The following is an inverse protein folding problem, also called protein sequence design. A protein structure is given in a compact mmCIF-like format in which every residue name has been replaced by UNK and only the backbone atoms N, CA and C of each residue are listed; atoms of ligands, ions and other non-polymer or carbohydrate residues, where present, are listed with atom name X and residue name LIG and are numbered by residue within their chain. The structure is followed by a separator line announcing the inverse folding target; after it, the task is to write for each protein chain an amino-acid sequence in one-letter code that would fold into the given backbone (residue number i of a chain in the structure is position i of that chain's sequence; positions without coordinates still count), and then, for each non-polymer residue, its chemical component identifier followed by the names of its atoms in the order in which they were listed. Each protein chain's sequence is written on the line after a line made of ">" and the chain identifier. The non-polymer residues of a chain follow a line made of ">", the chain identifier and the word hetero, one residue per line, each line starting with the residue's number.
data_IF_421761776034
#
_entry.id   IF_421761776034
#
_cell.length_a   1.000
_cell.length_b   1.000
_cell.length_c   1.000
_cell.angle_alpha   90.00
_cell.angle_beta   90.00
_cell.angle_gamma   90.00
#
_symmetry.space_group_name_H-M   'P 1'
#
loop_
_entity.id
_entity.type
_entity.pdbx_description
1 polymer ?
#
# COMPACT_ATOMS: atom_id res chain seq x y z
N UNK A 1 24.42 -8.75 9.61
CA UNK A 1 24.14 -7.62 8.25
C UNK A 1 24.43 -6.23 9.63
N UNK A 2 25.58 -5.91 9.70
CA UNK A 2 25.84 -4.72 10.50
C UNK A 2 25.18 -3.58 9.81
N UNK A 3 24.87 -2.81 10.88
CA UNK A 3 24.82 -1.46 10.91
C UNK A 3 25.65 -0.66 11.63
N UNK A 4 26.24 0.10 11.09
CA UNK A 4 26.83 0.86 11.56
C UNK A 4 26.73 2.43 12.36
N UNK A 5 26.49 2.10 13.63
CA UNK A 5 25.52 3.55 14.14
C UNK A 5 27.15 4.84 14.25
N UNK A 6 26.59 5.94 13.59
CA UNK A 6 27.77 7.05 13.70
C UNK A 6 28.17 7.27 14.61
N UNK A 7 27.72 6.72 16.22
CA UNK A 7 28.62 7.10 17.22
C UNK A 7 29.58 5.81 17.24
N UNK A 8 30.37 5.01 16.75
CA UNK A 8 31.23 4.52 16.80
C UNK A 8 30.81 3.33 17.92
N UNK A 9 29.90 2.60 18.70
CA UNK A 9 29.27 1.98 19.23
C UNK A 9 28.65 0.83 17.91
N UNK A 10 28.95 -0.45 17.72
CA UNK A 10 28.98 -1.17 16.40
C UNK A 10 27.32 -2.26 17.35
N UNK A 11 27.13 -2.26 16.89
CA UNK A 11 25.57 -3.24 17.36
C UNK A 11 25.87 -4.94 17.30
N UNK A 12 25.82 -5.73 17.95
CA UNK A 12 25.71 -7.12 17.65
C UNK A 12 24.22 -7.20 17.11
N UNK A 13 24.25 -8.18 16.07
CA UNK A 13 22.98 -8.39 15.62
C UNK A 13 22.55 -9.82 15.89
N UNK A 14 21.65 -10.18 15.97
CA UNK A 14 21.19 -11.62 16.82
C UNK A 14 20.44 -12.12 15.29
N UNK A 15 21.25 -13.07 14.84
CA UNK A 15 20.55 -13.72 12.95
C UNK A 15 20.21 -15.32 13.40
N UNK A 16 18.80 -14.64 12.84
CA UNK A 16 18.11 -16.21 13.31
C UNK A 16 18.13 -16.92 11.83
N UNK A 17 17.92 -18.22 11.91
CA UNK A 17 18.06 -19.19 10.86
C UNK A 17 16.47 -19.17 9.67
N UNK A 18 15.35 -17.91 9.71
CA UNK A 18 14.71 -17.97 9.37
C UNK A 18 14.00 -18.58 8.31
N UNK A 19 13.08 -19.27 8.13
CA UNK A 19 12.59 -19.46 6.90
C UNK A 19 11.06 -19.27 6.71
N UNK A 20 10.01 -18.93 5.92
CA UNK A 20 8.75 -19.33 5.45
C UNK A 20 8.28 -19.36 4.85
N UNK A 21 7.53 -20.58 4.67
CA UNK A 21 6.76 -21.16 3.41
C UNK A 21 5.10 -21.17 3.98
N UNK A 22 4.19 -21.34 2.85
CA UNK A 22 2.87 -21.65 3.20
C UNK A 22 2.29 -21.69 1.72
N UNK A 23 0.99 -21.54 1.58
CA UNK A 23 0.20 -21.82 0.43
C UNK A 23 -1.08 -20.80 0.69
N UNK A 24 -1.77 -20.39 -0.59
CA UNK A 24 -2.66 -19.98 -0.42
C UNK A 24 -4.01 -20.20 -1.22
N UNK A 25 -4.97 -20.05 -1.27
CA UNK A 25 -6.30 -21.02 -2.08
C UNK A 25 -7.15 -19.66 -2.34
N UNK A 26 -7.20 -18.99 -3.45
CA UNK A 26 -8.50 -17.96 -3.59
C UNK A 26 -9.56 -17.98 -5.35
N UNK A 27 -10.31 -19.13 -4.76
CA UNK A 27 -11.60 -18.94 -5.66
C UNK A 27 -11.99 -17.47 -5.81
N UNK A 28 -12.63 -17.57 -6.71
CA UNK A 28 -13.04 -16.23 -6.85
C UNK A 28 -14.34 -16.15 -8.30
N UNK A 29 -15.29 -15.86 -7.76
CA UNK A 29 -16.74 -15.89 -8.48
C UNK A 29 -16.55 -14.26 -8.81
N UNK A 30 -17.40 -13.82 -10.08
CA UNK A 30 -18.21 -12.76 -10.69
C UNK A 30 -19.40 -12.66 -11.44
N UNK A 31 -20.45 -12.36 -11.08
CA UNK A 31 -21.62 -12.46 -11.48
C UNK A 31 -22.11 -11.22 -12.32
N UNK A 32 -22.39 -10.46 -13.36
CA UNK A 32 -23.18 -8.72 -13.77
C UNK A 32 -23.92 -9.37 -14.57
N UNK A 33 -25.01 -8.94 -14.46
CA UNK A 33 -26.05 -8.91 -15.47
C UNK A 33 -26.61 -7.27 -15.49
N UNK A 34 -26.60 -7.51 -16.77
CA UNK A 34 -27.61 -5.78 -17.42
C UNK A 34 -28.90 -6.16 -17.86
N UNK A 35 -29.61 -4.65 -17.15
CA UNK A 35 -31.14 -4.43 -17.89
C UNK A 35 -31.62 -5.44 -16.59
N UNK A 36 -31.53 -5.83 -15.29
CA UNK A 36 -31.55 -6.56 -14.67
C UNK A 36 -33.58 -6.73 -14.46
N UNK A 37 -34.13 -6.21 -14.19
CA UNK A 37 -35.48 -5.86 -13.83
C UNK A 37 -36.28 -4.95 -15.19
N UNK A 38 -35.76 -3.85 -15.09
CA UNK A 38 -35.70 -2.48 -16.14
C UNK A 38 -34.32 -2.11 -17.18
N UNK A 39 -34.92 -1.65 -18.08
CA UNK A 39 -33.92 -1.02 -18.72
C UNK A 39 -33.13 -0.03 -18.03
N UNK A 40 -31.71 0.37 -18.12
CA UNK A 40 -30.93 0.50 -17.39
C UNK A 40 -30.55 0.58 -16.07
N UNK A 41 -30.67 -0.63 -15.15
CA UNK A 41 -30.87 -0.69 -14.05
C UNK A 41 -29.66 -2.50 -14.21
N UNK A 42 -28.52 -2.35 -13.62
CA UNK A 42 -27.44 -3.04 -13.79
C UNK A 42 -27.13 -3.65 -12.23
N UNK A 43 -26.97 -4.82 -12.30
CA UNK A 43 -26.42 -5.80 -11.33
C UNK A 43 -24.88 -6.03 -11.20
N UNK A 44 -24.22 -6.13 -10.37
CA UNK A 44 -22.37 -6.84 -10.54
C UNK A 44 -22.34 -7.65 -9.20
N UNK A 45 -21.91 -8.37 -8.77
CA UNK A 45 -21.54 -9.74 -8.22
C UNK A 45 -20.25 -9.94 -7.97
N UNK A 46 -19.37 -9.63 -7.20
CA UNK A 46 -18.52 -10.60 -6.67
C UNK A 46 -18.17 -10.80 -5.56
N UNK A 47 -17.25 -12.03 -5.45
CA UNK A 47 -17.39 -13.27 -4.35
C UNK A 47 -15.66 -13.17 -4.25
N UNK A 48 -15.34 -13.54 -3.49
CA UNK A 48 -13.44 -14.05 -3.41
C UNK A 48 -13.34 -14.55 -1.94
N UNK A 49 -12.69 -15.81 -2.36
CA UNK A 49 -12.27 -16.18 -0.53
C UNK A 49 -10.83 -16.15 -0.81
N UNK A 50 -10.34 -16.48 0.26
CA UNK A 50 -9.18 -15.86 0.41
C UNK A 50 -8.35 -17.10 1.53
N UNK A 51 -7.95 -18.16 1.32
CA UNK A 51 -7.21 -19.31 2.57
C UNK A 51 -5.69 -19.12 2.47
N UNK A 52 -5.28 -18.49 3.10
CA UNK A 52 -3.47 -18.33 3.52
C UNK A 52 -3.06 -18.99 4.52
N UNK A 53 -2.01 -19.83 4.59
CA UNK A 53 -1.71 -20.96 5.44
C UNK A 53 -0.44 -20.91 5.39
N UNK A 54 0.25 -20.04 6.41
CA UNK A 54 1.82 -19.76 6.68
C UNK A 54 2.30 -19.79 7.42
N UNK A 55 3.58 -20.95 7.55
CA UNK A 55 4.46 -21.22 8.79
C UNK A 55 5.71 -20.63 8.59
N UNK A 56 6.08 -19.47 9.73
CA UNK A 56 7.29 -19.37 10.20
C UNK A 56 7.92 -20.33 11.16
N UNK A 57 9.52 -20.33 10.74
CA UNK A 57 10.31 -21.10 11.36
C UNK A 57 11.65 -20.40 11.35
N UNK A 58 11.69 -20.25 12.85
CA UNK A 58 13.50 -19.74 13.38
C UNK A 58 13.63 -20.78 14.65
N UNK A 59 14.30 -21.86 14.57
CA UNK A 59 14.99 -22.30 15.50
C UNK A 59 15.58 -22.59 15.96
N UNK A 60 16.48 -21.66 14.85
CA UNK A 60 18.46 -21.35 15.74
C UNK A 60 19.08 -20.15 15.34
N UNK A 61 18.65 -18.71 16.66
CA UNK A 61 19.63 -17.84 16.76
C UNK A 61 21.05 -18.24 16.95
N UNK A 62 21.50 -17.03 15.70
CA UNK A 62 22.92 -17.25 16.37
C UNK A 62 23.41 -15.57 16.17
N UNK A 63 24.17 -15.04 16.85
CA UNK A 63 24.32 -13.51 17.13
C UNK A 63 26.21 -13.94 16.48
N UNK A 64 26.52 -12.68 16.19
CA UNK A 64 27.25 -12.48 15.02
C UNK A 64 28.00 -11.04 15.34
N UNK A 65 29.54 -11.04 15.96
CA UNK A 65 29.68 -9.75 15.89
C UNK A 65 30.36 -9.03 15.05
N UNK A 66 31.03 -7.92 15.13
CA UNK A 66 30.86 -7.03 13.72
C UNK A 66 32.15 -7.72 12.73
N UNK A 67 32.56 -8.64 13.08
CA UNK A 67 33.55 -9.19 12.13
C UNK A 67 33.30 -10.31 11.28
N UNK A 68 31.72 -10.69 11.93
CA UNK A 68 31.56 -11.66 11.08
C UNK A 68 31.20 -12.76 12.03
N UNK A 69 31.94 -12.81 12.87
CA UNK A 69 32.14 -14.31 14.02
C UNK A 69 30.96 -14.53 14.85
N UNK A 70 31.06 -15.45 15.06
CA UNK A 70 29.40 -16.21 15.98
C UNK A 70 29.94 -15.79 17.36
N UNK A 71 28.70 -15.39 18.11
CA UNK A 71 29.04 -14.94 19.31
C UNK A 71 27.68 -14.93 20.49
N UNK A 72 28.42 -15.29 21.88
CA UNK A 72 27.11 -15.69 22.38
C UNK A 72 26.23 -14.96 22.91
N UNK A 73 25.22 -15.68 23.19
CA UNK A 73 23.60 -15.02 23.32
C UNK A 73 23.64 -14.67 24.81
N UNK A 74 23.95 -13.56 25.39
CA UNK A 74 23.44 -12.81 26.49
C UNK A 74 22.47 -12.72 27.62
N UNK A 75 21.04 -13.09 26.43
CA UNK A 75 20.00 -12.61 27.06
C UNK A 75 19.10 -13.84 26.46
N UNK A 76 17.91 -14.13 27.67
CA UNK A 76 16.58 -15.09 26.91
C UNK A 76 16.14 -14.20 25.97
N UNK A 77 16.14 -13.08 25.74
CA UNK A 77 15.37 -12.41 24.23
C UNK A 77 16.10 -12.61 23.40
N UNK A 78 17.37 -12.72 23.17
CA UNK A 78 18.05 -13.50 21.86
C UNK A 78 17.86 -14.75 22.10
N UNK A 79 17.73 -15.02 22.66
CA UNK A 79 17.17 -17.02 22.48
C UNK A 79 15.72 -17.12 21.41
N UNK A 80 14.89 -16.15 21.50
CA UNK A 80 14.10 -16.58 20.72
C UNK A 80 13.63 -17.29 19.77
N UNK A 81 12.76 -18.62 20.50
CA UNK A 81 12.87 -19.55 19.10
C UNK A 81 11.45 -19.28 18.22
N UNK A 82 10.75 -19.52 17.33
CA UNK A 82 9.72 -19.45 16.74
C UNK A 82 9.35 -20.34 15.80
N UNK A 83 8.32 -21.26 15.70
CA UNK A 83 7.60 -22.43 15.17
C UNK A 83 6.33 -22.30 15.16
N UNK A 84 5.84 -21.25 13.83
CA UNK A 84 4.44 -20.59 14.15
C UNK A 84 3.41 -20.89 12.94
N UNK A 85 2.12 -21.43 13.26
CA UNK A 85 1.49 -21.55 12.04
C UNK A 85 0.03 -20.63 12.34
N UNK A 86 0.39 -19.72 11.10
CA UNK A 86 -0.85 -18.83 10.80
C UNK A 86 -2.02 -19.38 10.21
N UNK A 87 -3.10 -19.52 9.86
CA UNK A 87 -4.32 -19.50 9.29
C UNK A 87 -5.35 -18.76 9.32
N UNK A 88 -4.97 -17.89 7.89
CA UNK A 88 -6.19 -16.98 7.96
C UNK A 88 -7.12 -17.08 6.79
N UNK A 89 -8.32 -16.66 6.69
CA UNK A 89 -9.29 -17.31 6.00
C UNK A 89 -10.36 -15.13 5.93
N UNK A 90 -10.31 -15.20 4.36
CA UNK A 90 -10.80 -13.71 4.03
C UNK A 90 -11.73 -14.43 3.17
N UNK A 91 -12.77 -13.51 3.77
CA UNK A 91 -13.89 -13.49 2.59
C UNK A 91 -13.94 -11.85 2.01
N UNK A 92 -14.11 -11.51 0.82
CA UNK A 92 -14.59 -10.24 0.31
C UNK A 92 -15.94 -10.41 -0.53
N UNK A 93 -16.83 -9.65 -0.51
CA UNK A 93 -18.01 -9.91 -1.61
C UNK A 93 -18.12 -7.94 -1.87
N UNK A 94 -18.76 -7.80 -2.66
CA UNK A 94 -19.01 -6.52 -3.46
C UNK A 94 -20.26 -6.76 -4.18
N UNK A 95 -21.30 -5.83 -4.01
CA UNK A 95 -22.46 -6.08 -4.22
C UNK A 95 -22.73 -4.11 -5.19
N UNK A 96 -23.11 -4.46 -6.37
CA UNK A 96 -22.76 -2.93 -6.98
C UNK A 96 -24.37 -3.09 -7.80
N UNK A 97 -25.50 -2.06 -7.36
CA UNK A 97 -26.72 -1.51 -8.25
C UNK A 97 -26.30 -0.51 -8.58
N UNK A 98 -26.66 -0.18 -10.06
CA UNK A 98 -26.17 0.97 -10.78
C UNK A 98 -27.95 0.85 -11.89
N UNK A 99 -28.41 2.37 -11.56
CA UNK A 99 -30.00 2.74 -12.49
C UNK A 99 -28.89 4.00 -13.21
N UNK A 100 -29.60 3.61 -14.33
CA UNK A 100 -29.41 4.77 -15.68
C UNK A 100 -30.74 5.12 -15.83
N UNK A 101 -30.63 6.43 -15.34
CA UNK A 101 -32.35 6.90 -16.43
C UNK A 101 -32.07 8.20 -17.37
N UNK A 102 -32.13 7.58 -18.16
CA UNK A 102 -32.04 8.25 -19.37
C UNK A 102 -30.11 8.83 -19.80
N UNK A 103 -29.71 9.76 -20.30
CA UNK A 103 -28.64 9.74 -20.68
C UNK A 103 -27.41 10.64 -19.41
N UNK A 104 -28.75 11.74 -18.87
CA UNK A 104 -27.76 12.54 -18.05
C UNK A 104 -27.39 12.00 -16.26
N UNK A 105 -28.32 11.21 -16.25
CA UNK A 105 -28.33 10.45 -14.51
C UNK A 105 -28.02 8.90 -14.12
N UNK A 106 -27.24 8.70 -13.07
CA UNK A 106 -26.73 7.63 -12.89
C UNK A 106 -26.52 7.32 -11.22
N UNK A 107 -27.40 6.39 -10.70
CA UNK A 107 -27.80 6.28 -9.63
C UNK A 107 -26.78 5.03 -9.16
N UNK A 108 -25.99 5.16 -8.67
CA UNK A 108 -24.97 3.65 -7.72
C UNK A 108 -25.12 3.27 -6.22
N UNK A 109 -25.65 2.54 -6.03
CA UNK A 109 -25.30 1.84 -4.65
C UNK A 109 -24.43 0.71 -4.67
N UNK A 110 -23.46 1.12 -3.60
CA UNK A 110 -22.35 -0.17 -3.67
C UNK A 110 -22.12 -0.85 -2.46
N UNK A 111 -22.30 -2.11 -2.13
CA UNK A 111 -21.99 -2.54 -0.22
C UNK A 111 -20.99 -3.42 -0.63
N UNK A 112 -20.09 -3.56 0.25
CA UNK A 112 -18.64 -3.75 0.52
C UNK A 112 -18.61 -4.57 1.71
N UNK A 113 -18.03 -6.01 1.61
CA UNK A 113 -18.02 -6.78 3.22
C UNK A 113 -16.50 -7.32 3.02
N UNK A 114 -15.47 -7.14 4.08
CA UNK A 114 -14.47 -7.74 4.25
C UNK A 114 -14.69 -8.24 5.36
N UNK A 115 -14.43 -9.78 5.42
CA UNK A 115 -14.54 -10.70 6.81
C UNK A 115 -13.50 -11.59 6.97
N UNK A 116 -12.21 -11.81 7.89
CA UNK A 116 -11.20 -11.63 8.05
C UNK A 116 -10.78 -12.85 9.59
N UNK A 117 -10.30 -13.71 9.79
CA UNK A 117 -10.33 -14.59 10.45
C UNK A 117 -8.60 -15.04 10.85
N UNK A 118 -8.04 -14.95 11.76
CA UNK A 118 -6.75 -15.59 11.80
C UNK A 118 -7.10 -16.77 13.35
N UNK A 119 -5.94 -17.73 12.92
CA UNK A 119 -6.12 -18.80 14.04
C UNK A 119 -4.42 -19.20 14.04
N UNK A 120 -3.98 -18.88 14.93
CA UNK A 120 -2.39 -19.07 15.04
C UNK A 120 -2.24 -20.63 15.99
N UNK A 121 -1.18 -21.16 15.68
CA UNK A 121 -0.86 -22.32 16.34
C UNK A 121 0.84 -22.68 16.63
N UNK A 122 1.28 -22.70 17.59
CA UNK A 122 2.64 -22.60 18.19
C UNK A 122 2.40 -24.13 17.97
N UNK A 123 4.06 -24.42 17.33
CA UNK A 123 4.56 -25.86 16.79
C UNK A 123 6.07 -25.62 17.93
N UNK A 124 6.05 -25.38 18.61
CA UNK A 124 7.23 -25.18 19.72
C UNK A 124 7.50 -26.55 20.46
N UNK A 125 6.57 -27.37 20.70
CA UNK A 125 5.98 -28.14 21.65
C UNK A 125 5.62 -29.24 20.73
N UNK A 126 5.74 -31.03 21.00
CA UNK A 126 5.55 -32.12 20.53
C UNK A 126 4.01 -32.14 20.10
N UNK A 127 3.30 -31.31 21.29
CA UNK A 127 1.61 -31.55 20.95
C UNK A 127 1.66 -30.07 20.15
N UNK A 128 0.96 -29.86 19.10
CA UNK A 128 0.89 -28.25 18.31
C UNK A 128 -0.40 -27.45 19.54
N UNK A 129 -0.01 -26.40 19.82
CA UNK A 129 -1.02 -25.63 20.68
C UNK A 129 -1.05 -24.09 20.19
N UNK A 130 -2.21 -23.95 19.51
CA UNK A 130 -3.46 -23.43 18.95
C UNK A 130 -4.18 -22.13 19.63
N UNK A 131 -4.09 -21.00 19.45
CA UNK A 131 -4.26 -19.25 20.42
C UNK A 131 -6.15 -20.01 20.42
N UNK A 132 -6.35 -19.73 21.73
CA UNK A 132 -7.94 -20.06 22.00
C UNK A 132 -8.81 -18.81 21.37
N UNK A 133 -8.14 -17.68 21.26
CA UNK A 133 -9.10 -16.75 20.60
C UNK A 133 -8.60 -16.06 19.58
N UNK A 134 -9.16 -16.67 18.77
CA UNK A 134 -8.77 -15.96 17.16
C UNK A 134 -9.30 -14.44 17.02
N UNK A 135 -8.04 -14.34 16.14
CA UNK A 135 -7.93 -12.31 15.72
C UNK A 135 -9.31 -12.52 14.26
N UNK A 136 -10.02 -11.92 14.82
CA UNK A 136 -11.15 -11.14 13.95
C UNK A 136 -11.76 -9.69 13.52
N UNK A 137 -11.93 -9.70 12.14
CA UNK A 137 -12.23 -8.58 11.78
C UNK A 137 -13.67 -8.73 10.37
N UNK A 138 -14.14 -7.92 10.49
CA UNK A 138 -15.26 -7.43 9.71
C UNK A 138 -15.94 -6.21 9.26
N UNK A 139 -15.53 -5.56 8.12
CA UNK A 139 -15.51 -4.60 7.57
C UNK A 139 -16.61 -4.23 6.51
N UNK A 140 -18.15 -3.53 6.79
CA UNK A 140 -18.97 -3.22 6.16
C UNK A 140 -18.91 -1.23 5.41
N UNK A 141 -18.94 -1.51 4.61
CA UNK A 141 -19.18 -0.57 3.45
C UNK A 141 -20.14 -0.27 2.46
N UNK A 142 -21.28 0.72 2.83
CA UNK A 142 -22.27 0.98 2.35
C UNK A 142 -22.21 2.13 1.10
N UNK A 143 -22.43 2.58 0.10
CA UNK A 143 -22.46 3.84 -0.44
C UNK A 143 -23.01 4.09 -1.47
N UNK A 144 -23.81 5.14 -1.39
CA UNK A 144 -24.90 5.93 -2.26
C UNK A 144 -24.16 6.88 -3.08
N UNK A 145 -24.26 6.81 -4.50
CA UNK A 145 -23.85 7.66 -5.41
C UNK A 145 -24.80 8.22 -5.97
N UNK A 146 -24.49 9.79 -6.58
CA UNK A 146 -25.65 10.21 -7.77
C UNK A 146 -24.81 11.04 -8.85
N UNK A 147 -25.06 10.66 -9.99
CA UNK A 147 -24.28 11.36 -10.78
C UNK A 147 -24.94 11.99 -11.85
N UNK A 148 -24.76 12.96 -12.14
CA UNK A 148 -25.29 14.07 -13.35
C UNK A 148 -24.51 14.57 -14.63
N UNK A 149 -25.04 14.15 -15.76
CA UNK A 149 -23.86 14.74 -16.78
C UNK A 149 -25.10 15.58 -17.76
N UNK A 150 -25.57 16.65 -17.66
CA UNK A 150 -26.26 17.40 -18.44
C UNK A 150 -25.82 17.34 -19.99
N UNK A 151 -24.91 17.43 -20.17
CA UNK A 151 -24.01 17.85 -21.56
C UNK A 151 -22.68 17.51 -21.29
N UNK A 152 -22.21 17.08 -22.45
CA UNK A 152 -20.91 16.80 -22.79
C UNK A 152 -19.22 17.53 -22.22
N UNK A 153 -19.83 18.45 -21.46
CA UNK A 153 -18.73 19.62 -20.58
C UNK A 153 -19.45 19.49 -19.46
N UNK A 154 -20.08 19.00 -18.50
CA UNK A 154 -19.99 18.80 -17.35
C UNK A 154 -20.40 17.18 -16.76
N UNK A 155 -19.42 17.12 -15.84
CA UNK A 155 -19.93 15.61 -14.98
C UNK A 155 -19.87 16.17 -13.51
N UNK A 156 -20.85 15.89 -12.84
CA UNK A 156 -20.70 16.14 -11.59
C UNK A 156 -21.30 14.68 -10.82
N UNK A 157 -20.77 14.85 -9.47
CA UNK A 157 -21.41 13.60 -8.31
C UNK A 157 -21.34 14.16 -7.14
N UNK A 158 -22.13 13.54 -6.21
CA UNK A 158 -22.52 13.23 -4.89
C UNK A 158 -22.50 12.10 -4.58
N UNK A 159 -21.81 12.13 -3.44
CA UNK A 159 -22.13 10.40 -2.50
C UNK A 159 -22.00 10.92 -1.38
N UNK A 160 -22.51 8.99 -0.45
CA UNK A 160 -22.41 9.19 1.04
C UNK A 160 -22.10 7.70 1.21
N UNK A 161 -21.45 7.37 1.95
CA UNK A 161 -20.82 6.41 2.74
C UNK A 161 -21.29 5.92 4.43
N UNK A 162 -21.36 4.83 4.29
CA UNK A 162 -21.52 4.07 5.71
C UNK A 162 -20.51 3.21 5.87
N UNK A 163 -19.70 3.73 6.63
CA UNK A 163 -18.84 2.02 7.58
C UNK A 163 -18.98 1.96 8.64
N UNK A 164 -18.93 0.62 8.59
CA UNK A 164 -18.60 -0.42 10.11
C UNK A 164 -17.61 -1.36 9.97
N UNK A 165 -17.11 -1.27 11.28
CA UNK A 165 -15.93 -2.15 11.79
C UNK A 165 -16.23 -3.05 12.72
N UNK A 166 -16.27 -4.11 12.75
CA UNK A 166 -16.11 -4.94 13.98
C UNK A 166 -14.69 -5.51 14.34
N UNK A 167 -14.33 -5.72 15.42
CA UNK A 167 -12.86 -6.20 15.44
C UNK A 167 -13.28 -6.97 16.95
N UNK A 168 -12.56 -8.16 16.97
CA UNK A 168 -11.97 -9.36 17.98
C UNK A 168 -11.09 -9.61 18.32
N UNK A 169 -10.14 -9.84 19.09
CA UNK A 169 -8.78 -10.73 19.04
C UNK A 169 -8.73 -11.05 20.74
N UNK A 170 -7.46 -11.12 20.89
CA UNK A 170 -6.86 -11.46 22.41
C UNK A 170 -6.32 -9.90 22.93
N UNK A 171 -6.68 -9.63 24.10
CA UNK A 171 -5.66 -8.65 24.68
C UNK A 171 -5.23 -9.22 26.05
N UNK A 172 -4.49 -8.80 26.54
CA UNK A 172 -3.25 -9.23 27.75
C UNK A 172 -4.20 -8.89 28.47
N UNK A 173 -4.91 -9.35 29.96
CA UNK A 173 -5.37 -8.95 30.74
C UNK A 173 -4.39 -8.56 32.16
N UNK A 174 -2.95 -8.82 32.04
CA UNK A 174 -2.20 -8.43 32.68
C UNK A 174 -1.01 -7.78 32.36
N UNK A 175 -0.16 -6.42 32.84
CA UNK A 175 0.74 -6.29 31.92
C UNK A 175 2.18 -7.19 31.74
N UNK A 176 1.80 -8.69 33.23
CA UNK A 176 2.76 -10.17 32.41
C UNK A 176 2.58 -10.80 31.42
N UNK A 177 1.31 -10.07 30.43
CA UNK A 177 0.85 -11.55 29.44
C UNK A 177 0.79 -12.57 29.72
N UNK A 178 0.44 -13.07 30.94
CA UNK A 178 0.58 -14.88 31.22
C UNK A 178 -0.99 -14.70 30.71
N UNK A 179 -2.60 -13.95 31.15
CA UNK A 179 -3.37 -14.61 30.54
C UNK A 179 -3.70 -13.48 29.21
N UNK A 180 -4.69 -14.24 28.65
CA UNK A 180 -5.08 -12.96 27.34
C UNK A 180 -7.07 -13.44 27.52
N UNK A 181 -7.86 -12.60 27.42
CA UNK A 181 -9.41 -12.17 27.34
C UNK A 181 -9.16 -11.86 25.74
N UNK A 182 -10.80 -12.39 25.20
CA UNK A 182 -11.51 -12.02 24.19
C UNK A 182 -11.78 -10.65 24.36
N UNK A 183 -11.70 -9.45 23.75
CA UNK A 183 -11.91 -8.18 23.47
C UNK A 183 -12.78 -8.35 21.81
N UNK A 184 -13.87 -7.63 22.09
CA UNK A 184 -14.53 -6.66 21.01
C UNK A 184 -14.68 -5.36 20.98
N UNK A 185 -14.91 -4.69 19.51
CA UNK A 185 -15.22 -3.54 19.62
C UNK A 185 -15.84 -3.38 18.02
N UNK A 186 -16.65 -2.46 17.77
CA UNK A 186 -17.49 -2.02 17.16
C UNK A 186 -17.45 -0.62 16.55
N UNK A 187 -17.20 -0.25 15.84
CA UNK A 187 -16.84 1.45 14.88
C UNK A 187 -17.79 1.71 13.55
N UNK A 188 -18.80 2.78 13.53
CA UNK A 188 -19.04 2.99 12.83
C UNK A 188 -18.97 4.49 12.75
N UNK A 189 -19.00 5.34 11.37
CA UNK A 189 -18.79 6.80 10.79
C UNK A 189 -19.75 6.74 9.94
N UNK A 190 -19.73 7.94 9.50
CA UNK A 190 -20.18 8.59 7.98
C UNK A 190 -19.40 9.10 6.79
N UNK A 191 -19.12 8.85 6.29
CA UNK A 191 -18.36 10.30 5.07
C UNK A 191 -18.92 10.33 3.72
N UNK A 192 -18.75 11.46 3.22
CA UNK A 192 -19.93 12.01 2.36
C UNK A 192 -18.86 12.95 1.18
N UNK A 193 -19.10 13.11 0.39
CA UNK A 193 -18.30 14.21 -0.80
C UNK A 193 -19.26 14.28 -2.61
N UNK A 194 -18.56 15.38 -2.60
CA UNK A 194 -19.21 15.40 -3.81
C UNK A 194 -17.55 15.90 -5.38
N UNK A 195 -17.83 15.28 -6.47
CA UNK A 195 -16.84 16.19 -7.38
C UNK A 195 -17.47 16.30 -8.81
N UNK A 196 -16.63 17.48 -9.04
CA UNK A 196 -17.03 17.58 -10.54
C UNK A 196 -16.22 18.00 -11.40
N UNK A 197 -16.26 17.80 -12.93
CA UNK A 197 -15.18 17.33 -13.93
C UNK A 197 -15.78 18.41 -14.89
N UNK A 198 -15.18 19.70 -15.43
CA UNK A 198 -15.66 20.66 -16.10
C UNK A 198 -14.39 20.33 -17.60
N UNK A 199 -15.08 20.18 -18.84
CA UNK A 199 -14.45 20.73 -19.90
C UNK A 199 -14.31 21.78 -20.54
N UNK A 200 -13.41 22.44 -19.90
CA UNK A 200 -12.80 23.88 -20.64
C UNK A 200 -13.26 23.90 -22.03
N UNK A 201 -12.25 23.06 -22.53
CA UNK A 201 -11.86 22.58 -24.37
C UNK A 201 -12.11 20.96 -24.26
N UNK A 202 -12.55 20.66 -25.12
CA UNK A 202 -12.35 18.63 -25.93
C UNK A 202 -11.41 18.15 -25.61
N UNK A 203 -10.01 19.20 -25.42
CA UNK A 203 -9.60 18.65 -25.25
C UNK A 203 -8.28 19.12 -22.79
N UNK A 204 -9.03 19.98 -23.03
CA UNK A 204 -8.77 20.44 -21.18
C UNK A 204 -9.94 20.11 -20.57
N UNK A 205 -9.90 19.42 -19.30
CA UNK A 205 -10.78 19.24 -18.57
C UNK A 205 -9.80 19.61 -17.13
N UNK A 206 -10.73 20.60 -16.15
CA UNK A 206 -10.33 20.81 -14.72
C UNK A 206 -11.50 19.95 -14.21
N UNK A 207 -11.39 19.12 -12.85
CA UNK A 207 -11.56 18.56 -12.12
C UNK A 207 -11.32 19.27 -10.39
N UNK A 208 -12.30 19.29 -9.86
CA UNK A 208 -12.54 19.73 -8.36
C UNK A 208 -13.03 18.32 -7.54
N UNK A 209 -12.61 18.15 -6.74
CA UNK A 209 -13.65 16.79 -5.14
C UNK A 209 -12.99 17.20 -4.08
N UNK A 210 -14.38 17.09 -3.35
CA UNK A 210 -14.04 17.32 -1.92
C UNK A 210 -14.59 15.95 -1.06
N UNK A 211 -13.79 15.27 -0.25
CA UNK A 211 -14.69 14.52 0.40
C UNK A 211 -14.21 14.63 1.92
N UNK A 212 -14.91 14.17 3.09
CA UNK A 212 -15.08 13.75 4.12
C UNK A 212 -14.72 12.07 4.16
N UNK A 213 -13.79 11.93 4.35
CA UNK A 213 -13.28 10.39 3.88
C UNK A 213 -13.05 9.61 5.23
N UNK A 214 -13.51 8.22 5.88
CA UNK A 214 -12.96 7.57 6.86
C UNK A 214 -12.05 5.94 6.43
N UNK A 215 -10.81 6.13 6.73
CA UNK A 215 -9.81 5.08 6.45
C UNK A 215 -10.10 3.91 7.67
N UNK A 216 -10.43 3.01 7.78
CA UNK A 216 -10.69 2.03 8.78
C UNK A 216 -9.28 1.11 8.82
N UNK A 217 -8.89 0.52 9.85
CA UNK A 217 -7.37 0.19 9.84
C UNK A 217 -7.46 -0.93 9.09
N UNK A 218 -6.17 -1.17 8.79
CA UNK A 218 -5.95 -2.61 8.13
C UNK A 218 -5.86 -3.80 9.12
N UNK A 219 -5.38 -4.80 8.63
CA UNK A 219 -5.61 -6.47 9.20
C UNK A 219 -4.16 -6.33 10.17
N UNK A 220 -2.78 -5.78 9.64
CA UNK A 220 -1.86 -5.89 10.16
C UNK A 220 -1.74 -5.01 11.16
N UNK A 221 -2.43 -3.27 11.00
CA UNK A 221 -2.75 -2.25 11.93
C UNK A 221 -2.83 -2.44 12.89
N UNK A 222 -4.00 -3.76 13.39
CA UNK A 222 -4.79 -4.44 14.21
C UNK A 222 -4.08 -6.08 15.20
N UNK A 223 -3.68 -6.50 14.09
CA UNK A 223 -2.92 -7.72 14.70
C UNK A 223 -1.65 -7.86 14.19
N UNK A 224 -1.10 -7.37 13.90
CA UNK A 224 0.45 -7.57 13.07
C UNK A 224 0.87 -8.37 12.08
N UNK A 225 2.09 -8.60 11.96
CA UNK A 225 2.28 -10.27 10.99
C UNK A 225 2.45 -11.19 11.43
N UNK A 226 2.87 -11.59 12.78
CA UNK A 226 3.13 -12.39 13.48
C UNK A 226 4.16 -12.49 13.13
N UNK A 227 5.63 -11.19 13.06
CA UNK A 227 6.97 -11.45 12.86
C UNK A 227 7.59 -9.66 13.27
N UNK A 228 7.56 -9.01 12.14
CA UNK A 228 7.97 -7.75 12.73
C UNK A 228 6.81 -6.60 13.31
N UNK A 229 5.85 -7.16 12.49
CA UNK A 229 4.93 -5.70 13.01
C UNK A 229 3.88 -6.57 14.06
N UNK A 230 3.83 -5.45 15.61
CA UNK A 230 3.03 -5.68 16.43
C UNK A 230 1.44 -4.88 16.31
N UNK A 231 0.81 -5.21 16.28
CA UNK A 231 -0.54 -4.96 16.39
C UNK A 231 -1.08 -4.03 17.50
N UNK A 232 -2.10 -3.39 16.82
CA UNK A 232 -2.73 -2.13 17.87
C UNK A 232 -4.27 -2.19 17.86
N UNK A 233 -5.18 -3.29 18.35
CA UNK A 233 -6.07 -3.70 18.37
C UNK A 233 -7.26 -2.20 18.74
N UNK A 234 -6.91 -1.23 19.33
CA UNK A 234 -7.33 0.20 19.91
C UNK A 234 -7.27 0.89 18.81
N UNK A 235 -6.59 0.68 17.96
CA UNK A 235 -6.49 1.75 16.85
C UNK A 235 -7.72 2.56 15.97
N UNK A 236 -8.02 3.58 16.13
CA UNK A 236 -9.55 4.44 15.99
C UNK A 236 -8.78 4.09 14.17
N UNK A 237 -10.12 4.85 13.88
CA UNK A 237 -10.53 4.83 11.94
C UNK A 237 -10.04 6.54 11.73
N UNK A 238 -8.94 6.42 10.64
CA UNK A 238 -8.64 7.68 10.19
C UNK A 238 -9.75 8.53 9.90
N UNK A 239 -10.35 10.14 10.56
CA UNK A 239 -11.09 10.62 9.64
C UNK A 239 -10.18 11.92 9.02
N UNK A 240 -10.54 12.39 7.56
CA UNK A 240 -9.92 13.32 6.85
C UNK A 240 -10.66 13.95 6.03
N UNK A 241 -10.52 15.39 5.90
CA UNK A 241 -11.03 16.29 4.71
C UNK A 241 -10.16 16.09 3.64
N UNK A 242 -10.83 15.93 2.72
CA UNK A 242 -9.50 15.58 1.40
C UNK A 242 -10.65 16.50 0.56
N UNK A 243 -9.65 17.53 -0.51
CA UNK A 243 -9.78 18.27 -1.47
C UNK A 243 -8.78 18.40 -2.47
N UNK A 244 -8.98 18.05 -3.65
CA UNK A 244 -8.16 17.99 -4.83
C UNK A 244 -8.83 18.43 -5.95
N UNK A 245 -7.77 19.11 -6.43
CA UNK A 245 -7.86 19.84 -7.82
C UNK A 245 -6.93 19.33 -8.76
N UNK A 246 -7.48 19.10 -9.93
CA UNK A 246 -6.28 18.89 -11.21
C UNK A 246 -6.84 19.36 -12.48
N UNK A 247 -6.23 19.92 -13.37
CA UNK A 247 -6.16 20.15 -14.51
C UNK A 247 -5.47 18.98 -15.70
N UNK A 248 -6.16 18.81 -16.46
CA UNK A 248 -5.58 17.30 -17.53
C UNK A 248 -6.04 17.76 -19.05
N UNK A 249 -4.86 17.76 -19.96
CA UNK A 249 -4.63 18.30 -21.24
C UNK A 249 -4.34 17.03 -21.97
N UNK A 250 -5.26 16.69 -22.44
CA UNK A 250 -5.39 15.12 -23.58
C UNK A 250 -5.48 16.00 -25.32
N UNK A 251 -4.37 15.72 -26.23
CA UNK A 251 -4.95 16.19 -27.35
C UNK A 251 -3.80 14.74 -28.07
N UNK A 252 -4.52 14.64 -29.56
CA UNK A 252 -3.95 13.99 -30.40
C UNK A 252 -3.50 14.97 -31.98
N UNK A 253 -2.94 15.02 -32.31
CA UNK A 253 -2.92 16.18 -33.56
C UNK A 253 -1.67 14.88 -34.71
N UNK A 254 -1.84 14.78 -35.71
CA UNK A 254 -1.57 13.62 -36.72
C UNK A 254 -0.74 12.36 -35.95
N UNK A 255 0.26 11.89 -35.99
CA UNK A 255 0.82 10.80 -35.37
C UNK A 255 1.28 10.68 -34.46
N UNK A 256 1.02 12.09 -33.23
CA UNK A 256 1.52 12.57 -31.74
C UNK A 256 -0.08 12.90 -31.12
N UNK A 257 0.76 11.96 -30.25
CA UNK A 257 -0.61 11.96 -28.96
C UNK A 257 0.51 12.30 -27.54
N UNK A 258 -0.37 13.46 -27.24
CA UNK A 258 -0.04 14.02 -25.84
C UNK A 258 -0.79 13.97 -24.70
N UNK A 259 -0.25 13.76 -23.45
CA UNK A 259 -1.14 13.71 -22.35
C UNK A 259 -0.76 14.58 -20.90
N UNK A 260 -1.02 15.08 -20.87
CA UNK A 260 -0.62 16.36 -19.22
C UNK A 260 -1.33 16.59 -18.39
N UNK A 261 -1.12 15.76 -16.71
CA UNK A 261 -2.07 16.01 -16.03
C UNK A 261 -1.48 16.68 -14.83
N UNK A 262 -1.80 17.68 -14.22
CA UNK A 262 -1.15 18.37 -12.97
C UNK A 262 -2.23 18.51 -11.84
N UNK A 263 -1.87 18.21 -10.57
CA UNK A 263 -3.14 17.44 -9.32
C UNK A 263 -1.96 18.57 -8.43
N UNK A 264 -3.51 19.30 -7.76
CA UNK A 264 -2.93 19.62 -6.46
C UNK A 264 -3.63 18.88 -4.96
N UNK A 265 -3.37 18.18 -3.81
CA UNK A 265 -4.08 17.72 -2.72
C UNK A 265 -3.78 18.49 -1.53
N UNK A 266 -4.81 18.40 -1.19
CA UNK A 266 -5.01 19.04 0.08
C UNK A 266 -5.61 17.89 1.64
N UNK A 267 -5.35 17.66 1.89
CA UNK A 267 -5.80 16.69 3.48
C UNK A 267 -5.65 17.17 4.19
N UNK A 268 -6.28 16.72 5.34
CA UNK A 268 -6.07 17.03 6.88
C UNK A 268 -6.61 15.83 7.57
N UNK A 269 -6.47 15.32 8.29
CA UNK A 269 -6.79 14.08 8.89
C UNK A 269 -6.43 13.94 10.23
N UNK A 270 -7.44 13.10 11.10
CA UNK A 270 -7.33 12.99 12.72
C UNK A 270 -7.38 11.95 12.60
N UNK A 271 -6.86 11.76 13.86
CA UNK A 271 -6.40 10.11 14.43
C UNK A 271 -5.54 9.40 13.24
N UNK A 272 -4.73 9.89 12.74
CA UNK A 272 -3.72 9.24 11.42
C UNK A 272 -3.05 8.25 12.10
N UNK A 273 -3.55 6.95 11.55
CA UNK A 273 -2.18 5.73 11.74
C UNK A 273 -0.93 6.14 11.20
N UNK A 274 -0.28 6.05 12.28
CA UNK A 274 1.27 6.02 12.07
C UNK A 274 2.07 4.67 12.23
N UNK A 275 2.80 4.54 11.39
CA UNK A 275 3.88 3.10 12.11
C UNK A 275 4.91 3.69 12.63
N UNK A 276 4.94 3.47 13.87
CA UNK A 276 5.82 3.41 15.02
C UNK A 276 7.31 2.30 14.75
N UNK A 277 8.55 2.69 14.72
CA UNK A 277 9.57 1.76 14.51
C UNK A 277 9.89 1.55 16.15
N UNK A 278 10.03 0.58 16.62
CA UNK A 278 10.97 0.51 18.24
C UNK A 278 11.90 -0.68 18.07
N UNK A 279 13.01 -0.60 19.56
CA UNK A 279 13.86 -1.35 19.59
C UNK A 279 13.55 -2.21 20.55
N UNK A 280 13.35 -3.64 20.32
CA UNK A 280 13.51 -4.42 21.18
C UNK A 280 14.98 -5.32 21.42
N UNK A 281 14.63 -6.43 22.42
CA UNK A 281 15.45 -7.10 23.30
C UNK A 281 16.17 -7.48 22.03
N UNK A 282 17.89 -7.96 22.71
CA UNK A 282 18.39 -8.57 21.38
C UNK A 282 18.43 -7.58 20.67
N UNK A 283 18.55 -6.13 20.05
CA UNK A 283 19.01 -5.66 19.02
C UNK A 283 18.16 -5.50 17.70
N UNK A 284 16.54 -6.24 17.59
CA UNK A 284 15.85 -6.30 17.28
C UNK A 284 14.94 -5.28 16.94
N UNK A 285 14.67 -4.80 15.59
CA UNK A 285 13.82 -3.82 15.53
C UNK A 285 11.84 -4.28 14.90
N UNK A 286 10.96 -3.59 15.74
CA UNK A 286 9.74 -4.34 15.12
C UNK A 286 8.71 -2.49 15.11
N UNK A 287 7.65 -2.83 14.48
CA UNK A 287 6.99 -2.03 13.97
C UNK A 287 5.38 -1.62 15.15
N UNK A 288 5.17 -1.23 15.41
CA UNK A 288 4.13 -1.07 16.02
C UNK A 288 2.89 0.45 15.11
N UNK A 289 1.60 0.05 15.56
CA UNK A 289 0.59 1.60 15.04
C UNK A 289 0.02 2.43 16.26
N UNK A 290 0.16 3.87 15.74
CA UNK A 290 -0.37 4.53 16.59
C UNK A 290 -1.15 5.42 16.11
N UNK A 291 -2.38 6.29 16.76
CA UNK A 291 -3.08 7.27 15.92
C UNK A 291 -2.12 8.88 16.48
N UNK A 292 -2.12 9.07 15.58
CA UNK A 292 -1.03 10.29 15.57
C UNK A 292 -1.40 11.48 16.20
N UNK A 293 -3.01 12.16 15.57
CA UNK A 293 -3.53 13.24 16.19
C UNK A 293 -3.73 13.90 15.17
N UNK A 294 -3.47 15.09 14.53
CA UNK A 294 -3.98 15.97 13.49
C UNK A 294 -2.69 15.56 12.60
N UNK A 295 -3.05 15.80 10.97
CA UNK A 295 -1.28 15.60 10.39
C UNK A 295 -2.34 16.09 8.92
N UNK A 296 -1.67 16.91 8.27
CA UNK A 296 -1.74 18.01 7.15
C UNK A 296 -0.81 17.01 5.96
N UNK A 297 -1.62 16.87 4.95
CA UNK A 297 -1.06 16.24 3.70
C UNK A 297 -1.14 17.46 2.81
N UNK A 298 -0.06 18.37 2.00
CA UNK A 298 -0.35 18.95 0.62
C UNK A 298 0.33 18.87 -0.41
N UNK A 299 0.37 18.78 -1.28
CA UNK A 299 1.04 17.99 -2.52
C UNK A 299 0.63 18.16 -4.22
N UNK A 300 1.46 18.42 -4.63
CA UNK A 300 1.39 18.45 -6.34
C UNK A 300 1.88 16.54 -6.93
N UNK A 301 0.96 16.51 -7.81
CA UNK A 301 1.39 15.54 -9.01
C UNK A 301 1.47 15.92 -10.14
N UNK A 302 2.37 15.52 -10.97
CA UNK A 302 2.36 15.94 -12.74
C UNK A 302 2.25 14.53 -12.93
N UNK A 303 1.97 14.41 -14.18
CA UNK A 303 1.67 13.01 -15.12
C UNK A 303 2.00 13.57 -16.54
N UNK A 304 2.67 13.11 -17.17
CA UNK A 304 2.74 13.42 -18.52
C UNK A 304 3.53 12.23 -19.62
N UNK A 305 2.28 12.05 -20.80
CA UNK A 305 2.93 11.13 -21.87
C UNK A 305 2.80 11.06 -22.63
N UNK A 306 3.71 11.17 -24.10
CA UNK A 306 3.88 11.72 -25.07
C UNK A 306 3.76 10.30 -26.05
N UNK A 307 3.10 10.03 -27.26
CA UNK A 307 3.30 9.16 -27.99
C UNK A 307 3.43 9.48 -29.33
N UNK A 308 4.35 8.82 -29.89
CA UNK A 308 4.47 9.14 -31.44
C UNK A 308 4.14 8.25 -32.28
N UNK A 309 3.14 8.03 -33.24
CA UNK A 309 2.45 6.87 -34.02
C UNK A 309 2.53 5.54 -33.52
N UNK A 310 3.12 4.52 -33.46
CA UNK A 310 2.77 3.45 -32.84
C UNK A 310 3.66 2.71 -32.66
N UNK A 311 5.05 3.49 -32.74
CA UNK A 311 6.36 2.64 -32.46
C UNK A 311 7.19 3.61 -31.22
N UNK A 312 6.73 4.57 -30.46
CA UNK A 312 7.45 5.22 -29.00
C UNK A 312 6.22 5.45 -28.17
N UNK A 313 6.65 5.57 -27.68
CA UNK A 313 5.71 6.43 -25.95
C UNK A 313 7.02 6.51 -24.99
N UNK A 314 6.86 7.94 -24.34
CA UNK A 314 7.73 8.47 -23.58
C UNK A 314 6.82 8.91 -22.19
N UNK A 315 6.97 8.20 -20.81
CA UNK A 315 5.80 8.86 -19.69
C UNK A 315 7.15 9.04 -18.47
N UNK A 316 6.00 10.13 -17.88
CA UNK A 316 6.81 10.60 -16.83
C UNK A 316 5.76 11.26 -15.52
N UNK A 317 5.89 10.67 -14.15
CA UNK A 317 5.58 10.98 -12.67
C UNK A 317 6.56 11.68 -12.47
N UNK A 318 6.15 12.82 -11.55
CA UNK A 318 6.22 13.29 -10.65
C UNK A 318 5.71 13.67 -9.61
N UNK A 319 5.69 13.30 -8.37
CA UNK A 319 5.10 13.29 -6.75
C UNK A 319 5.74 14.47 -5.44
N UNK A 320 5.32 15.53 -5.34
CA UNK A 320 6.04 15.84 -4.17
C UNK A 320 4.91 15.86 -3.08
N UNK A 321 5.16 15.98 -1.94
CA UNK A 321 4.22 16.39 -0.82
C UNK A 321 5.01 16.49 0.85
N UNK A 322 4.03 16.99 0.85
CA UNK A 322 4.68 17.33 2.55
C UNK A 322 3.52 17.04 3.26
N UNK A 323 3.67 15.85 4.49
CA UNK A 323 2.95 15.41 5.33
C UNK A 323 3.41 16.02 6.62
N UNK A 324 2.67 16.52 7.15
CA UNK A 324 3.38 17.34 8.82
C UNK A 324 2.58 17.33 9.57
N UNK A 325 2.60 17.40 11.16
CA UNK A 325 2.23 17.38 11.99
C UNK A 325 1.45 18.59 12.22
N UNK A 326 0.38 18.70 12.53
CA UNK A 326 -0.41 20.18 12.44
C UNK A 326 -1.00 19.71 13.80
N UNK A 327 -1.21 18.88 14.90
CA UNK A 327 -1.18 18.91 16.45
C UNK A 327 -1.05 20.33 16.86
N UNK A 328 -1.16 21.07 17.38
CA UNK A 328 -0.39 22.37 18.09
C UNK A 328 -0.26 21.97 19.41
N UNK A 329 -0.85 21.19 19.99
CA UNK A 329 -0.77 21.26 21.60
C UNK A 329 -0.38 19.48 21.79
N UNK A 330 1.13 18.67 22.63
CA UNK A 330 1.25 17.76 22.76
C UNK A 330 0.03 17.10 23.24
N UNK A 331 0.13 15.71 22.90
CA UNK A 331 -0.86 14.68 23.26
C UNK A 331 -1.33 14.47 24.74
N UNK A 332 -2.59 14.90 25.23
CA UNK A 332 -2.87 14.56 26.81
C UNK A 332 -1.84 15.93 27.50
N UNK A 333 -1.33 16.87 26.90
CA UNK A 333 -0.98 17.86 27.58
C UNK A 333 -1.26 19.57 26.68
N UNK A 334 -1.31 20.37 28.03
CA UNK A 334 -1.42 22.06 27.37
C UNK A 334 -0.17 22.68 26.59
N UNK A 335 1.10 21.85 26.73
CA UNK A 335 2.19 22.16 26.42
C UNK A 335 2.56 22.40 24.85
N UNK A 336 3.14 23.00 24.13
CA UNK A 336 3.15 23.19 22.91
C UNK A 336 4.16 21.69 22.13
N UNK A 337 3.07 21.57 21.04
CA UNK A 337 4.15 20.36 20.38
C UNK A 337 4.88 20.93 19.64
N UNK A 338 6.21 20.51 20.13
CA UNK A 338 7.61 20.36 19.47
C UNK A 338 8.06 20.11 17.89
N UNK A 339 6.80 19.47 17.85
CA UNK A 339 6.86 19.16 16.27
C UNK A 339 6.12 19.54 15.26
N UNK A 340 5.32 20.55 15.63
CA UNK A 340 4.06 21.19 15.06
C UNK A 340 4.90 21.76 13.29
N UNK A 341 4.33 21.59 12.33
CA UNK A 341 4.57 21.53 11.02
C UNK A 341 6.17 20.73 11.11
N UNK A 342 6.65 20.14 11.77
CA UNK A 342 7.40 19.36 11.38
C UNK A 342 6.99 18.21 10.37
N UNK A 343 7.93 17.75 9.31
CA UNK A 343 7.40 16.53 8.56
C UNK A 343 7.23 15.40 9.45
N UNK A 344 6.48 14.38 9.13
CA UNK A 344 6.47 12.96 9.43
C UNK A 344 7.71 12.20 8.85
N UNK A 345 8.55 11.80 10.07
CA UNK A 345 9.29 11.03 9.66
C UNK A 345 9.18 9.10 8.94
N UNK A 346 9.84 8.72 8.05
CA UNK A 346 9.70 7.54 7.30
C UNK A 346 8.48 7.31 6.19
N UNK A 347 8.17 8.17 6.13
CA UNK A 347 7.75 9.24 4.61
C UNK A 347 8.24 9.81 3.23
N UNK A 348 8.46 9.22 2.15
CA UNK A 348 9.08 9.71 0.78
C UNK A 348 8.12 11.15 0.59
N UNK A 349 9.00 12.24 0.37
CA UNK A 349 8.19 13.27 0.16
C UNK A 349 8.38 13.81 -1.20
N UNK A 350 9.43 13.45 -2.08
CA UNK A 350 9.61 13.43 -3.00
C UNK A 350 9.88 12.30 -3.90
N UNK A 351 9.80 12.08 -4.85
CA UNK A 351 9.30 10.92 -6.01
C UNK A 351 9.25 11.16 -7.20
N UNK A 352 10.00 10.65 -8.28
CA UNK A 352 9.68 10.93 -9.68
C UNK A 352 9.93 9.08 -10.20
N UNK A 353 9.21 8.96 -11.08
CA UNK A 353 9.33 7.95 -12.49
C UNK A 353 9.30 7.99 -13.69
N UNK A 354 9.72 7.61 -15.09
CA UNK A 354 9.67 7.47 -15.95
C UNK A 354 9.90 6.79 -17.43
N UNK A 355 9.30 6.17 -18.16
CA UNK A 355 9.45 5.12 -18.95
C UNK A 355 9.65 5.79 -20.54
N UNK A 356 10.35 4.88 -21.20
CA UNK A 356 10.62 5.10 -22.81
C UNK A 356 10.29 3.58 -23.38
N UNK A 357 9.33 3.43 -24.41
CA UNK A 357 8.99 2.21 -25.13
C UNK A 357 9.16 2.69 -26.41
N UNK A 358 10.02 1.56 -26.60
CA UNK A 358 9.82 1.63 -28.08
C UNK A 358 9.14 0.45 -28.75
N UNK A 359 8.27 0.13 -29.96
CA UNK A 359 7.59 -0.83 -30.66
C UNK A 359 7.82 -1.19 -31.67
N UNK A 360 8.44 -2.47 -31.96
CA UNK A 360 8.48 -2.80 -33.73
C UNK A 360 7.40 -3.48 -34.01
N UNK A 361 6.72 -3.72 -34.51
CA UNK A 361 5.34 -4.32 -34.84
C UNK A 361 5.80 -5.34 -36.58
N UNK A 362 5.33 -6.32 -36.22
CA UNK A 362 5.64 -7.33 -37.80
C UNK A 362 7.07 -8.01 -37.73
N UNK A 363 7.71 -7.85 -36.69
CA UNK A 363 9.12 -8.69 -36.63
C UNK A 363 9.48 -10.00 -36.77
N UNK A 364 9.68 -10.26 -38.08
CA UNK A 364 9.87 -11.77 -38.27
C UNK A 364 8.67 -12.15 -39.11
N UNK A 365 7.55 -11.88 -38.38
CA UNK A 365 5.92 -12.32 -39.33
C UNK A 365 4.81 -11.52 -38.78
N UNK A 366 4.32 -11.40 -39.47
CA UNK A 366 2.78 -10.59 -39.27
C UNK A 366 2.54 -10.78 -38.19
N UNK A 367 2.24 -9.98 -36.94
CA UNK A 367 1.73 -9.98 -35.95
C UNK A 367 2.31 -10.36 -34.51
N UNK A 368 3.98 -10.43 -34.73
CA UNK A 368 4.71 -10.30 -33.90
C UNK A 368 5.08 -9.29 -33.47
N UNK A 369 5.40 -8.77 -32.39
CA UNK A 369 5.82 -7.16 -31.73
C UNK A 369 7.13 -7.39 -30.99
N UNK A 370 7.71 -6.40 -31.06
CA UNK A 370 9.12 -6.36 -30.31
C UNK A 370 8.80 -5.37 -29.10
N UNK A 371 9.09 -5.27 -28.10
CA UNK A 371 9.70 -4.39 -26.97
C UNK A 371 10.39 -3.95 -26.53
N UNK A 372 10.95 -3.23 -26.10
CA UNK A 372 11.83 -2.20 -25.65
C UNK A 372 11.48 -1.37 -24.55
N UNK A 373 11.83 -1.37 -23.36
CA UNK A 373 11.60 -0.59 -22.59
C UNK A 373 12.54 -0.69 -21.33
N UNK A 374 12.98 0.93 -21.64
CA UNK A 374 13.76 1.25 -20.37
C UNK A 374 12.54 2.46 -19.31
N UNK A 375 12.92 1.70 -17.64
CA UNK A 375 12.33 2.91 -17.04
C UNK A 375 13.05 2.76 -15.55
N UNK A 376 12.93 4.19 -15.33
CA UNK A 376 13.65 4.83 -13.72
C UNK A 376 12.12 5.21 -12.61
N UNK A 377 13.32 5.37 -11.81
CA UNK A 377 12.50 5.35 -10.70
C UNK A 377 13.81 6.10 -9.48
N UNK A 378 13.17 7.25 -8.99
CA UNK A 378 13.74 8.30 -8.22
C UNK A 378 12.89 8.37 -7.21
N UNK A 379 13.64 8.11 -5.64
CA UNK A 379 13.72 8.41 -4.55
C UNK A 379 14.65 9.56 -3.42
N UNK A 380 13.88 10.34 -2.92
CA UNK A 380 14.74 11.64 -2.50
C UNK A 380 14.85 11.10 -1.19
N UNK A 381 16.17 11.51 -0.67
CA UNK A 381 16.38 11.41 0.74
C UNK A 381 15.79 11.77 1.32
N UNK A 382 15.13 11.26 2.72
CA UNK A 382 13.99 11.29 3.85
C UNK A 382 14.73 10.71 4.98
N UNK A 383 14.20 10.98 6.07
CA UNK A 383 14.45 10.58 7.40
C UNK A 383 13.12 9.03 7.65
N UNK A 384 14.10 8.25 8.68
CA UNK A 384 13.07 7.27 8.66
C UNK A 384 12.77 6.92 10.15
N UNK A 385 13.60 7.59 11.03
CA UNK A 385 13.36 7.79 12.33
C UNK A 385 13.15 9.10 12.86
N UNK A 386 12.19 9.07 14.10
CA UNK A 386 11.28 10.38 14.58
C UNK A 386 12.28 11.14 15.38
N UNK A 387 12.84 12.09 15.41
CA UNK A 387 13.76 13.35 16.18
C UNK A 387 12.97 13.08 17.44
N UNK A 388 11.62 13.28 17.74
CA UNK A 388 11.44 12.84 19.22
C UNK A 388 12.34 11.99 19.97
N UNK A 389 13.34 11.20 19.73
CA UNK A 389 14.41 10.40 20.79
C UNK A 389 15.33 11.04 20.59
N UNK A 390 15.81 12.35 20.28
CA UNK A 390 16.89 12.79 20.63
C UNK A 390 18.35 12.75 19.62
N UNK A 391 17.30 12.03 18.19
CA UNK A 391 18.43 11.66 17.32
C UNK A 391 18.95 12.76 16.19
N UNK A 392 20.09 13.23 16.23
CA UNK A 392 20.47 13.98 15.11
C UNK A 392 19.97 13.45 13.63
N UNK A 393 19.30 15.13 12.90
CA UNK A 393 18.73 14.28 11.79
C UNK A 393 19.11 14.19 10.55
N UNK A 394 20.48 14.31 10.76
CA UNK A 394 21.71 13.54 10.04
C UNK A 394 21.70 11.87 9.92
N UNK A 395 21.10 11.29 11.18
CA UNK A 395 21.92 9.93 11.26
C UNK A 395 21.36 9.14 10.65
N UNK A 396 19.86 9.20 10.66
CA UNK A 396 18.89 8.26 10.22
C UNK A 396 18.23 9.00 8.90
N UNK A 397 18.92 8.93 8.07
CA UNK A 397 18.39 9.47 6.76
C UNK A 397 18.59 7.65 5.80
N UNK A 398 17.20 7.58 4.91
CA UNK A 398 17.63 6.86 3.87
C UNK A 398 17.90 7.68 2.30
N UNK A 399 19.12 7.15 1.90
CA UNK A 399 19.57 8.34 0.76
C UNK A 399 18.42 8.21 -0.32
N UNK A 400 19.15 9.42 -1.24
CA UNK A 400 18.93 9.50 -2.52
C UNK A 400 18.95 7.96 -2.95
N UNK A 401 17.50 7.36 -4.41
CA UNK A 401 17.97 6.25 -4.18
C UNK A 401 17.34 6.31 -6.00
N UNK A 402 17.77 6.26 -6.84
CA UNK A 402 17.75 6.12 -8.52
C UNK A 402 17.70 4.66 -8.63
N UNK A 403 16.85 3.68 -9.81
CA UNK A 403 16.85 2.74 -9.94
C UNK A 403 16.39 3.14 -11.63
N UNK A 404 17.25 1.59 -12.72
CA UNK A 404 16.81 2.45 -13.65
C UNK A 404 17.23 0.63 -14.03
N UNK A 405 15.94 0.30 -14.79
CA UNK A 405 15.55 -0.84 -15.95
C UNK A 405 15.54 -1.21 -17.37
N UNK A 406 15.88 -2.13 -17.56
CA UNK A 406 15.66 -2.36 -19.15
C UNK A 406 15.09 -4.08 -19.58
N UNK A 407 13.89 -3.55 -20.14
CA UNK A 407 13.17 -4.84 -20.32
C UNK A 407 13.31 -5.24 -22.03
N UNK A 408 13.48 -6.22 -22.43
CA UNK A 408 13.04 -6.77 -23.85
C UNK A 408 11.90 -7.53 -23.64
N UNK A 409 10.95 -7.38 -24.74
CA UNK A 409 9.82 -8.54 -24.79
C UNK A 409 9.49 -8.40 -26.19
N UNK A 410 9.44 -10.15 -26.33
CA UNK A 410 8.29 -10.41 -27.93
C UNK A 410 7.50 -11.07 -27.79
N UNK A 411 6.54 -10.86 -28.40
CA UNK A 411 5.31 -11.22 -28.79
C UNK A 411 4.82 -11.67 -30.18
N UNK A 412 4.64 -12.90 -30.03
CA UNK A 412 4.88 -13.89 -31.17
C UNK A 412 3.25 -14.73 -31.21
N UNK A 413 2.67 -14.74 -32.73
CA UNK A 413 1.54 -15.38 -32.98
C UNK A 413 0.43 -14.26 -32.51
N UNK A 414 0.59 -12.54 -32.56
CA UNK A 414 -0.97 -12.01 -31.82
C UNK A 414 -1.03 -12.37 -30.75
N UNK A 415 -0.09 -12.41 -29.84
CA UNK A 415 0.37 -12.55 -28.56
C UNK A 415 -0.11 -13.51 -27.60
N UNK A 416 -0.39 -14.63 -29.30
CA UNK A 416 -0.36 -16.09 -28.07
C UNK A 416 0.97 -16.58 -27.14
N UNK A 417 2.05 -16.43 -27.62
CA UNK A 417 3.70 -16.59 -26.81
C UNK A 417 4.32 -15.16 -26.86
N UNK A 418 4.31 -15.09 -25.37
CA UNK A 418 5.15 -14.05 -24.70
C UNK A 418 6.44 -13.73 -23.90
N UNK A 419 7.79 -13.27 -24.42
CA UNK A 419 8.95 -14.38 -24.17
C UNK A 419 9.34 -12.87 -23.73
N UNK A 420 9.97 -12.78 -22.20
CA UNK A 420 10.69 -11.15 -21.98
C UNK A 420 11.79 -11.27 -21.42
N UNK A 421 12.77 -10.82 -21.10
CA UNK A 421 14.20 -10.76 -20.26
C UNK A 421 14.00 -9.30 -19.36
N UNK A 422 14.22 -9.19 -18.63
CA UNK A 422 14.81 -7.93 -17.94
C UNK A 422 15.91 -7.64 -17.35
N UNK A 423 16.08 -6.73 -17.14
CA UNK A 423 17.37 -6.45 -16.19
C UNK A 423 16.76 -5.52 -15.27
N UNK A 424 16.68 -5.53 -14.08
CA UNK A 424 16.31 -4.34 -12.80
C UNK A 424 17.54 -3.85 -12.48
N UNK A 425 17.63 -2.31 -12.17
CA UNK A 425 18.55 -2.07 -11.38
C UNK A 425 20.08 -2.23 -12.22
N UNK A 426 19.65 -2.11 -13.66
CA UNK A 426 21.11 -2.12 -14.20
C UNK A 426 22.23 -1.36 -14.14
N UNK A 427 22.28 -0.58 -13.02
CA UNK A 427 23.27 0.04 -12.83
C UNK A 427 24.41 -0.07 -11.66
N UNK A 428 23.45 -1.11 -10.98
CA UNK A 428 23.74 -1.65 -9.61
C UNK A 428 23.80 -0.98 -8.87
N UNK A 429 22.52 -0.10 -8.49
CA UNK A 429 22.70 1.41 -7.68
C UNK A 429 22.25 0.56 -6.11
N UNK A 430 22.81 1.22 -4.66
CA UNK A 430 22.30 0.93 -3.70
C UNK A 430 21.01 1.43 -3.21
N UNK A 431 20.03 0.51 -3.42
CA UNK A 431 18.76 0.69 -2.86
C UNK A 431 18.44 -0.13 -1.29
N UNK A 432 17.44 0.82 -0.68
CA UNK A 432 17.49 0.86 0.60
C UNK A 432 15.79 0.58 0.96
N UNK A 433 15.44 -0.05 1.78
CA UNK A 433 14.34 -0.09 2.36
C UNK A 433 13.33 1.02 3.21
N UNK A 434 12.29 0.88 4.27
CA UNK A 434 12.01 2.20 5.17
C UNK A 434 12.79 1.99 6.50
N UNK A 435 13.46 0.74 6.50
CA UNK A 435 14.19 0.64 7.44
C UNK A 435 15.81 0.68 7.20
N UNK A 436 16.20 1.77 6.32
CA UNK A 436 17.24 1.42 5.92
C UNK A 436 18.06 0.50 5.66
N UNK A 437 17.50 -0.64 5.30
CA UNK A 437 18.27 -1.89 4.90
C UNK A 437 18.40 -2.19 3.40
N UNK A 438 19.49 -2.17 2.94
CA UNK A 438 20.20 -2.44 1.66
C UNK A 438 19.36 -3.71 0.66
N UNK A 439 18.47 -3.27 0.11
CA UNK A 439 18.18 -3.75 -0.96
C UNK A 439 18.50 -5.00 -1.76
N UNK A 440 18.49 -5.92 -2.38
CA UNK A 440 19.19 -6.59 -3.33
C UNK A 440 19.48 -5.55 -4.71
N UNK A 441 20.78 -6.14 -5.14
CA UNK A 441 21.00 -4.96 -6.02
C UNK A 441 20.78 -5.41 -7.93
N UNK A 442 21.72 -5.34 -8.81
CA UNK A 442 21.06 -6.26 -9.97
C UNK A 442 20.75 -7.10 -10.13
N UNK A 443 19.21 -7.21 -10.70
CA UNK A 443 18.78 -8.57 -10.89
C UNK A 443 18.41 -9.00 -12.35
N UNK A 444 18.37 -10.00 -12.73
CA UNK A 444 18.66 -10.65 -14.16
C UNK A 444 16.77 -11.69 -14.41
N UNK A 445 15.70 -10.98 -14.79
CA UNK A 445 14.89 -12.16 -15.02
C UNK A 445 14.58 -12.97 -16.59
N UNK A 446 13.83 -13.53 -16.53
CA UNK A 446 13.43 -14.34 -17.81
C UNK A 446 11.73 -14.52 -17.75
N UNK A 447 10.85 -14.20 -18.38
CA UNK A 447 9.42 -14.93 -18.07
C UNK A 447 9.08 -15.32 -19.70
N UNK A 448 8.75 -16.40 -19.35
CA UNK A 448 7.52 -16.96 -20.26
C UNK A 448 5.87 -16.91 -20.11
N UNK A 449 4.80 -16.47 -21.22
CA UNK A 449 3.70 -16.23 -21.22
C UNK A 449 3.42 -17.13 -22.32
N UNK A 450 2.03 -17.92 -21.82
CA UNK A 450 1.45 -18.26 -22.78
C UNK A 450 -0.12 -18.55 -22.68
N UNK A 451 -0.79 -18.17 -23.77
CA UNK A 451 -2.08 -18.24 -23.86
C UNK A 451 -2.97 -19.18 -24.41
N UNK A 452 -3.73 -19.94 -23.83
CA UNK A 452 -4.43 -21.31 -24.64
C UNK A 452 -6.45 -20.36 -24.57
N UNK A 453 -5.88 -20.50 -25.82
CA UNK A 453 -7.47 -19.95 -25.78
C UNK A 453 -7.73 -19.31 -27.28
N UNK A 454 -8.86 -19.79 -28.10
CA UNK A 454 -8.98 -19.06 -29.55
C UNK A 454 -9.50 -17.17 -29.40
#
# INVERSE_FOLDING_TARGET
>A
MYKEIQTGVRQEIVYGQKHRHGYSLMPSIEYSKHNLLTRGLNLSLTANYNRDITTNVDTASVKYNWRGQTAPLNSPGEQSLLHSRANNNNWNGTATLSYRLGNAHLFTFNHVINAFNRNNTSLLTAEPVTDPISKQTRKNISGLSYRYMPNQKWNMSVFGKYYDLFVAGPIAETATQENYVRQTRSLSTWGYGAAATYFVLPTLQAKLSYEKACRLPTIEELFGDEDLEVGEMTIKPERSHNVNFSLGYNQSFGDHSLFVEAGLVYRNTNDYIQRNIFSMSGGKYAATYVNYGNVLTKGLNISARYSYSHWMSIGANFTTMNVSDNEKQAMGSTQSNINYKERLSNLPYLFADSDINFYYDNLGRKGNKLTLTYDNQYTHSFTYYSSRLGANKNDYIVPNQFAHNLSLSYSIAHGRYNFSVECRNFTDAKLYDNFSLQKAGRAFYAKVRVHFGN
#
